data_IF_285541574896
#
_entry.id   IF_285541574896
#
_cell.length_a   1.000
_cell.length_b   1.000
_cell.length_c   1.000
_cell.angle_alpha   90.00
_cell.angle_beta   90.00
_cell.angle_gamma   90.00
#
_symmetry.space_group_name_H-M   'P 1'
#
loop_
_entity.id
_entity.type
_entity.pdbx_description
1 polymer ?
#
# COMPACT_ATOMS: atom_id res chain seq x y z
N UNK A 1 -15.62 -3.16 -39.28
CA UNK A 1 -14.47 -2.89 -40.49
C UNK A 1 -13.54 -2.16 -39.47
N UNK A 2 -11.83 -2.17 -39.54
CA UNK A 2 -11.30 -1.63 -38.62
C UNK A 2 -10.90 -2.93 -37.26
N UNK A 3 -10.10 -4.17 -37.51
CA UNK A 3 -9.27 -4.40 -38.49
C UNK A 3 -7.51 -4.59 -37.79
N UNK A 4 -6.91 -5.16 -37.01
CA UNK A 4 -5.81 -6.12 -36.53
C UNK A 4 -5.35 -7.15 -37.13
N UNK A 5 -4.61 -7.52 -38.17
CA UNK A 5 -3.85 -8.85 -38.13
C UNK A 5 -3.40 -9.09 -37.14
N UNK A 6 -3.44 -10.88 -36.91
CA UNK A 6 -2.80 -11.30 -36.04
C UNK A 6 -1.32 -12.03 -37.02
N UNK A 7 -0.22 -12.14 -35.58
CA UNK A 7 0.89 -12.12 -35.97
C UNK A 7 1.74 -13.04 -35.12
N UNK A 8 1.80 -14.71 -35.25
CA UNK A 8 2.49 -15.57 -34.79
C UNK A 8 2.87 -15.74 -33.33
N UNK A 9 3.10 -16.67 -32.59
CA UNK A 9 3.51 -16.94 -31.46
C UNK A 9 4.72 -18.17 -31.77
N UNK A 10 5.84 -17.87 -30.51
CA UNK A 10 6.74 -18.26 -29.96
C UNK A 10 7.16 -17.94 -28.79
N UNK A 11 7.93 -18.01 -27.74
CA UNK A 11 8.04 -19.31 -27.20
C UNK A 11 8.80 -18.82 -25.55
N UNK A 12 8.82 -19.20 -24.73
CA UNK A 12 9.13 -19.42 -23.26
C UNK A 12 10.34 -18.85 -23.10
N UNK A 13 10.17 -17.83 -21.54
CA UNK A 13 11.26 -18.14 -20.79
C UNK A 13 11.00 -16.77 -19.66
N UNK A 14 10.64 -17.29 -18.34
CA UNK A 14 10.94 -16.26 -17.37
C UNK A 14 11.96 -16.17 -17.23
N UNK A 15 12.44 -14.43 -17.77
CA UNK A 15 12.91 -13.69 -17.57
C UNK A 15 12.91 -12.46 -15.99
N UNK A 16 13.82 -12.51 -15.30
CA UNK A 16 13.60 -12.11 -13.92
C UNK A 16 13.91 -10.80 -14.46
N UNK A 17 12.65 -9.89 -14.28
CA UNK A 17 13.22 -8.23 -14.79
C UNK A 17 13.54 -7.47 -13.39
N UNK A 18 14.99 -7.42 -13.13
CA UNK A 18 15.68 -7.31 -11.83
C UNK A 18 16.40 -5.44 -12.39
N UNK A 19 16.16 -5.03 -13.09
CA UNK A 19 16.13 -3.61 -14.03
C UNK A 19 14.95 -2.98 -14.11
N UNK A 20 14.74 -2.03 -12.52
CA UNK A 20 13.95 -1.10 -13.36
C UNK A 20 13.47 -0.70 -11.93
N UNK A 21 14.87 0.25 -10.59
CA UNK A 21 14.69 0.77 -9.84
C UNK A 21 14.98 2.48 -10.18
N UNK A 22 14.78 3.35 -11.34
CA UNK A 22 14.26 4.21 -11.60
C UNK A 22 13.59 5.11 -10.79
N UNK A 23 14.35 6.21 -10.14
CA UNK A 23 14.23 7.08 -9.13
C UNK A 23 14.26 8.56 -9.83
N UNK A 24 13.01 8.68 -11.03
CA UNK A 24 12.71 9.81 -11.57
C UNK A 24 11.46 10.05 -11.40
N UNK A 25 10.81 11.54 -11.46
CA UNK A 25 9.64 12.06 -10.93
C UNK A 25 8.85 11.67 -12.97
N UNK A 26 7.51 10.86 -12.49
CA UNK A 26 6.31 11.49 -12.97
C UNK A 26 5.91 10.65 -14.14
N UNK A 27 4.50 10.56 -13.96
CA UNK A 27 3.60 9.50 -14.42
C UNK A 27 3.25 8.21 -14.57
N UNK A 28 3.70 7.05 -14.31
CA UNK A 28 3.73 5.84 -13.97
C UNK A 28 2.09 5.10 -13.43
N UNK A 29 1.81 5.93 -12.85
CA UNK A 29 0.59 5.93 -11.80
C UNK A 29 -0.07 6.96 -11.91
N UNK A 30 -1.62 6.44 -13.00
CA UNK A 30 -2.67 7.16 -13.35
C UNK A 30 -3.85 7.28 -12.14
N UNK A 31 -4.36 8.16 -11.21
CA UNK A 31 -5.35 7.96 -10.61
C UNK A 31 -6.72 7.77 -11.35
N UNK A 32 -7.44 7.12 -11.21
CA UNK A 32 -8.74 6.86 -12.00
C UNK A 32 -9.69 8.15 -11.04
N UNK A 33 -10.63 8.84 -12.00
CA UNK A 33 -10.78 9.43 -11.35
C UNK A 33 -12.49 9.07 -10.77
N UNK A 34 -13.18 7.71 -11.48
CA UNK A 34 -14.03 6.67 -10.56
C UNK A 34 -13.80 6.01 -11.56
N UNK A 35 -13.17 4.80 -10.83
CA UNK A 35 -14.80 3.54 -10.42
C UNK A 35 -14.86 3.09 -9.08
N UNK A 36 -16.46 3.25 -9.00
CA UNK A 36 -16.76 1.79 -7.98
C UNK A 36 -15.99 0.61 -8.20
N UNK A 37 -15.22 -0.07 -7.41
CA UNK A 37 -14.46 -0.87 -7.61
C UNK A 37 -14.91 -2.02 -8.63
N UNK A 38 -16.18 -2.33 -9.08
CA UNK A 38 -16.69 -2.89 -9.91
C UNK A 38 -16.65 -2.29 -11.43
N UNK A 39 -16.58 -1.15 -11.99
CA UNK A 39 -16.85 -0.43 -12.72
C UNK A 39 -15.09 -1.16 -13.80
N UNK A 40 -14.38 -1.36 -13.61
CA UNK A 40 -13.25 -1.85 -14.38
C UNK A 40 -13.35 -3.27 -14.96
N UNK A 41 -13.32 -3.58 -15.89
CA UNK A 41 -13.17 -5.11 -16.07
C UNK A 41 -12.37 -6.02 -15.89
N UNK A 42 -12.36 -6.92 -14.95
CA UNK A 42 -11.60 -8.00 -14.80
C UNK A 42 -10.36 -8.81 -15.65
N UNK A 43 -11.22 -9.20 -16.66
CA UNK A 43 -11.10 -9.40 -17.95
C UNK A 43 -10.13 -8.89 -18.74
N UNK A 44 -9.66 -7.83 -18.54
CA UNK A 44 -8.99 -6.74 -19.59
C UNK A 44 -7.79 -6.55 -18.46
N UNK A 45 -6.97 -6.34 -17.23
CA UNK A 45 -6.55 -5.85 -16.60
C UNK A 45 -5.89 -6.86 -15.76
N UNK A 46 -4.26 -6.41 -15.43
CA UNK A 46 -4.03 -7.23 -13.88
C UNK A 46 -4.41 -6.63 -12.68
N UNK A 47 -4.82 -7.26 -11.60
CA UNK A 47 -5.37 -6.38 -10.51
C UNK A 47 -4.70 -7.11 -9.39
N UNK A 48 -4.58 -5.71 -8.77
CA UNK A 48 -4.09 -6.08 -7.10
C UNK A 48 -4.60 -4.77 -6.26
N UNK A 49 -4.65 -5.27 -5.17
CA UNK A 49 -5.49 -4.85 -3.65
C UNK A 49 -5.07 -4.58 -2.91
N UNK A 50 -4.88 -3.51 -1.86
CA UNK A 50 -4.36 -3.25 -0.62
C UNK A 50 -5.17 -2.79 0.14
N UNK A 51 -4.79 -2.77 1.03
CA UNK A 51 -5.62 -2.45 2.38
C UNK A 51 -4.72 -1.53 3.49
N UNK A 52 -5.44 -0.16 3.84
CA UNK A 52 -4.63 0.53 4.67
C UNK A 52 -5.23 0.07 6.10
N UNK A 53 -5.40 -0.32 7.01
CA UNK A 53 -5.76 -1.45 8.17
C UNK A 53 -5.05 -0.35 9.61
N UNK A 54 -6.38 0.59 10.37
CA UNK A 54 -5.49 2.06 10.95
C UNK A 54 -6.54 1.72 12.06
N UNK A 55 -5.57 2.22 13.53
CA UNK A 55 -6.67 2.88 14.36
C UNK A 55 -6.32 4.53 14.90
N UNK A 56 -6.93 5.11 15.34
CA UNK A 56 -6.69 5.92 15.65
C UNK A 56 -6.26 6.23 17.07
N UNK A 57 -5.26 6.75 17.62
CA UNK A 57 -4.78 6.86 18.71
C UNK A 57 -4.13 8.32 19.71
N UNK A 58 -3.95 8.54 20.70
CA UNK A 58 -3.27 10.10 21.32
C UNK A 58 -2.27 9.23 21.96
N UNK A 59 -1.68 8.21 21.70
CA UNK A 59 -0.19 8.46 22.53
C UNK A 59 1.12 9.09 22.17
N UNK A 60 2.10 9.49 23.25
CA UNK A 60 2.83 10.21 23.06
C UNK A 60 4.29 9.52 23.63
N UNK A 61 5.20 10.00 22.28
CA UNK A 61 6.90 9.34 22.50
C UNK A 61 7.59 10.52 22.55
N UNK A 62 8.75 10.86 23.46
CA UNK A 62 9.25 12.33 23.22
C UNK A 62 8.59 13.77 23.20
N UNK A 63 7.59 13.54 23.74
CA UNK A 63 6.60 14.95 23.20
C UNK A 63 6.15 15.06 21.90
N UNK A 64 5.91 13.75 21.27
CA UNK A 64 5.18 13.82 19.84
C UNK A 64 4.15 12.90 20.11
N UNK A 65 3.30 13.34 19.40
CA UNK A 65 1.70 12.77 19.40
C UNK A 65 1.47 11.94 18.33
N UNK A 66 1.39 10.23 18.85
CA UNK A 66 1.22 9.85 17.70
C UNK A 66 -0.54 9.49 17.21
N UNK A 67 -0.96 10.57 16.14
CA UNK A 67 -2.48 10.68 15.63
C UNK A 67 -2.92 9.33 15.21
N UNK A 68 -2.32 8.20 14.86
CA UNK A 68 -3.22 6.61 14.55
C UNK A 68 -1.86 5.95 14.20
N UNK A 69 -2.09 4.76 14.32
CA UNK A 69 -1.47 3.42 13.98
C UNK A 69 -1.44 3.38 12.84
N UNK A 70 -0.75 2.71 12.39
CA UNK A 70 -1.22 2.34 10.55
C UNK A 70 -0.05 0.76 10.42
N UNK A 71 -1.13 -0.38 9.89
CA UNK A 71 -0.26 -1.30 9.75
C UNK A 71 0.52 -1.08 8.37
N UNK A 72 1.81 -1.53 7.95
CA UNK A 72 2.30 -1.62 6.98
C UNK A 72 3.24 -2.89 7.08
N UNK A 73 4.00 -3.48 5.71
CA UNK A 73 5.27 -4.39 6.01
C UNK A 73 6.43 -4.43 5.42
N UNK A 74 7.19 -5.03 6.04
CA UNK A 74 8.51 -4.94 5.28
C UNK A 74 8.36 -6.42 4.52
N UNK A 75 8.67 -6.16 3.26
CA UNK A 75 8.36 -7.30 2.26
C UNK A 75 9.57 -8.13 1.94
N UNK A 76 9.59 -9.44 1.74
CA UNK A 76 10.77 -9.83 1.06
C UNK A 76 12.09 -9.13 0.22
N UNK A 77 11.37 -8.27 -0.62
CA UNK A 77 11.47 -7.64 -1.60
C UNK A 77 12.74 -6.61 -1.25
N UNK A 78 12.56 -6.01 0.29
CA UNK A 78 13.10 -5.33 0.93
C UNK A 78 13.04 -4.05 0.93
N UNK A 79 11.69 -4.13 0.14
CA UNK A 79 10.49 -2.52 0.44
C UNK A 79 9.83 -2.30 1.54
N UNK A 80 8.93 -1.25 1.81
CA UNK A 80 7.91 -0.73 2.49
C UNK A 80 6.33 -1.39 1.77
N UNK A 81 5.45 -1.91 2.38
CA UNK A 81 4.11 -2.41 1.12
C UNK A 81 2.87 -2.21 2.40
N UNK A 82 1.84 -2.12 1.86
CA UNK A 82 0.62 -2.52 2.67
C UNK A 82 0.35 -3.82 2.31
N UNK A 83 -0.25 -4.50 3.25
CA UNK A 83 -0.87 -5.82 3.18
C UNK A 83 -1.67 -6.47 2.17
N UNK A 84 -1.68 -7.22 1.16
CA UNK A 84 -2.52 -7.60 0.22
C UNK A 84 -1.48 -8.16 -0.92
N UNK A 85 -2.59 -8.41 -2.03
CA UNK A 85 -1.52 -8.64 -3.31
C UNK A 85 -2.42 -9.03 -4.35
N UNK A 86 -1.76 -9.82 -5.58
CA UNK A 86 -2.72 -9.82 -6.94
C UNK A 86 -4.22 -10.42 -7.01
N UNK A 87 -4.97 -10.04 -7.29
CA UNK A 87 -6.60 -10.23 -7.39
C UNK A 87 -6.39 -11.42 -8.79
N UNK A 88 -6.79 -12.55 -8.47
CA UNK A 88 -7.02 -13.86 -9.44
C UNK A 88 -8.22 -13.45 -10.39
N UNK A 89 -8.13 -14.14 -11.21
CA UNK A 89 -9.08 -13.70 -12.33
C UNK A 89 -10.51 -14.49 -12.46
N UNK A 90 -10.85 -15.11 -11.38
CA UNK A 90 -11.85 -15.82 -11.06
C UNK A 90 -12.53 -14.99 -9.68
N UNK A 91 -12.09 -14.58 -9.16
CA UNK A 91 -12.18 -13.39 -7.97
C UNK A 91 -12.90 -12.06 -7.81
N UNK A 92 -13.65 -12.01 -7.24
CA UNK A 92 -14.46 -10.02 -7.16
C UNK A 92 -12.77 -9.60 -6.55
N UNK A 93 -12.47 -8.54 -6.57
CA UNK A 93 -11.61 -7.51 -5.78
C UNK A 93 -11.21 -7.71 -4.33
N UNK A 94 -12.67 -7.53 -3.87
CA UNK A 94 -13.15 -7.94 -2.42
C UNK A 94 -12.60 -9.10 -1.58
N UNK A 95 -12.90 -10.16 -2.79
CA UNK A 95 -12.38 -11.80 -1.90
C UNK A 95 -11.30 -11.72 -2.21
N UNK A 96 -10.60 -11.58 -3.33
CA UNK A 96 -8.79 -11.54 -3.42
C UNK A 96 -8.69 -10.52 -2.09
N UNK A 97 -8.60 -10.01 -2.30
CA UNK A 97 -8.28 -8.90 -1.13
C UNK A 97 -8.33 -10.03 0.23
N UNK A 98 -9.67 -10.18 0.42
CA UNK A 98 -9.69 -10.42 2.06
C UNK A 98 -8.87 -12.28 2.03
N UNK A 99 -8.48 -12.54 1.10
CA UNK A 99 -7.80 -14.29 0.87
C UNK A 99 -6.23 -13.68 1.13
N UNK A 100 -6.14 -12.30 0.48
CA UNK A 100 -4.77 -12.06 0.33
C UNK A 100 -4.48 -11.62 2.07
N UNK A 101 -5.04 -10.49 2.57
CA UNK A 101 -5.72 -10.26 3.91
C UNK A 101 -5.36 -11.23 5.18
N UNK A 102 -5.81 -12.75 4.64
CA UNK A 102 -5.47 -13.58 5.61
C UNK A 102 -4.27 -14.53 5.54
N UNK A 103 -4.34 -14.47 4.63
CA UNK A 103 -2.91 -15.15 4.18
C UNK A 103 -1.39 -14.62 4.29
N UNK A 104 -1.54 -13.04 4.50
CA UNK A 104 -0.34 -12.13 4.89
C UNK A 104 -0.47 -11.72 6.58
N UNK A 105 -1.35 -11.76 6.78
CA UNK A 105 -1.41 -11.12 8.62
C UNK A 105 -2.53 -11.92 9.52
N UNK A 106 -2.97 -13.09 8.93
CA UNK A 106 -3.86 -13.60 9.37
C UNK A 106 -4.94 -12.40 9.97
N UNK A 107 -5.70 -12.39 9.15
CA UNK A 107 -6.78 -11.20 9.50
C UNK A 107 -8.47 -12.68 9.46
N UNK A 108 -8.86 -12.11 10.95
CA UNK A 108 -10.11 -12.69 11.16
C UNK A 108 -11.03 -11.93 10.62
N UNK A 109 -11.30 -12.04 8.88
CA UNK A 109 -12.42 -12.13 8.34
C UNK A 109 -14.11 -12.25 8.79
N UNK A 110 -14.45 -12.62 10.05
CA UNK A 110 -15.78 -12.80 10.80
C UNK A 110 -15.62 -11.25 11.10
N UNK A 111 -14.71 -10.69 11.60
CA UNK A 111 -14.73 -9.22 12.71
C UNK A 111 -14.37 -8.32 11.37
N UNK A 112 -13.59 -8.25 11.00
CA UNK A 112 -12.70 -7.49 9.83
C UNK A 112 -12.82 -7.31 8.63
N UNK A 113 -13.45 -8.12 7.87
CA UNK A 113 -13.80 -8.31 6.83
C UNK A 113 -14.07 -6.85 5.95
N UNK A 114 -12.93 -6.85 4.91
CA UNK A 114 -13.32 -5.65 3.83
C UNK A 114 -14.23 -5.40 3.06
N UNK A 115 -14.96 -4.78 2.54
CA UNK A 115 -16.03 -4.31 2.18
C UNK A 115 -15.69 -3.07 0.78
N UNK A 116 -16.85 -3.67 0.09
CA UNK A 116 -16.85 -2.21 -1.64
C UNK A 116 -16.79 -1.10 -0.63
N UNK A 117 -17.64 -0.29 0.41
CA UNK A 117 -17.23 0.59 0.96
C UNK A 117 -16.25 0.89 1.50
N UNK A 118 -15.21 0.38 2.12
CA UNK A 118 -13.85 0.28 2.16
C UNK A 118 -12.90 0.67 1.03
N UNK A 119 -13.44 1.31 -0.27
CA UNK A 119 -12.51 1.28 -1.46
C UNK A 119 -12.45 3.04 -1.13
N UNK A 120 -10.72 3.04 -1.24
CA UNK A 120 -11.05 4.87 -1.37
C UNK A 120 -10.27 4.87 -2.58
N UNK A 121 -9.67 4.48 -3.98
CA UNK A 121 -8.55 5.17 -4.73
C UNK A 121 -8.69 3.90 -5.32
N UNK A 122 -8.28 3.82 -6.87
CA UNK A 122 -7.68 2.93 -8.15
C UNK A 122 -6.67 4.08 -8.55
N UNK A 123 -5.42 3.00 -9.04
CA UNK A 123 -4.63 3.75 -10.07
C UNK A 123 -4.10 2.82 -10.82
N UNK A 124 -4.31 3.61 -12.32
CA UNK A 124 -3.73 2.39 -13.15
C UNK A 124 -1.81 2.64 -13.72
N UNK A 125 -1.49 1.54 -13.49
CA UNK A 125 0.25 1.66 -14.04
C UNK A 125 -0.28 0.54 -15.50
N UNK A 126 0.58 1.76 -16.44
CA UNK A 126 0.07 1.33 -17.55
C UNK A 126 1.07 0.52 -18.48
N UNK A 127 2.06 0.24 -17.85
CA UNK A 127 3.10 -0.38 -18.25
C UNK A 127 3.13 -1.99 -17.78
N UNK A 128 2.52 -1.94 -16.81
CA UNK A 128 2.23 -3.25 -16.82
C UNK A 128 0.86 -4.14 -16.94
N UNK A 129 0.08 -3.17 -17.64
CA UNK A 129 -1.81 -3.18 -17.60
C UNK A 129 -1.93 -3.48 -16.27
N UNK A 130 -1.95 -3.24 -15.43
CA UNK A 130 -2.39 -3.41 -13.80
C UNK A 130 -3.03 -2.37 -12.91
N UNK A 131 -4.10 -2.74 -12.26
CA UNK A 131 -4.92 -1.49 -11.99
C UNK A 131 -4.89 -1.94 -10.32
N UNK A 132 -4.19 -1.01 -9.79
CA UNK A 132 -4.18 -0.88 -7.97
C UNK A 132 -4.93 -0.45 -7.40
N UNK A 133 -5.87 -0.97 -6.48
CA UNK A 133 -6.99 -0.95 -5.63
C UNK A 133 -6.50 -0.80 -4.44
N UNK A 134 -7.63 0.24 -3.80
CA UNK A 134 -6.46 0.80 -2.41
C UNK A 134 -7.91 0.87 -1.24
N UNK A 135 -7.94 0.28 -0.33
CA UNK A 135 -8.74 0.27 0.73
C UNK A 135 -8.64 0.39 2.12
N UNK A 136 -9.39 1.04 2.74
CA UNK A 136 -8.82 1.69 4.31
C UNK A 136 -10.10 1.00 5.25
N UNK A 137 -9.20 0.86 6.70
CA UNK A 137 -10.23 -0.15 7.45
C UNK A 137 -10.03 1.01 8.81
N UNK A 138 -10.63 1.04 9.73
CA UNK A 138 -10.90 1.97 10.70
C UNK A 138 -11.06 0.65 11.75
N UNK A 139 -9.96 0.77 13.12
CA UNK A 139 -10.46 -0.72 13.78
C UNK A 139 -10.39 0.23 15.20
N UNK A 140 -10.29 -0.40 16.37
CA UNK A 140 -10.72 0.03 17.40
C UNK A 140 -8.41 -0.41 17.75
N UNK A 141 -8.10 0.61 18.74
CA UNK A 141 -7.07 -0.02 19.04
C UNK A 141 -6.39 -1.31 20.18
N UNK A 142 -7.63 -1.66 20.14
CA UNK A 142 -7.44 -3.31 20.79
C UNK A 142 -7.39 -4.07 19.85
N UNK A 143 -8.50 -3.69 18.72
CA UNK A 143 -8.72 -4.96 17.28
C UNK A 143 -7.16 -4.67 16.57
N UNK A 144 -6.29 -3.57 16.61
CA UNK A 144 -5.14 -3.22 15.86
C UNK A 144 -4.23 -4.14 16.87
N UNK A 145 -3.82 -4.13 18.13
CA UNK A 145 -3.16 -5.15 18.56
C UNK A 145 -3.01 -6.48 17.80
N UNK A 146 -4.04 -6.53 18.42
CA UNK A 146 -5.15 -7.95 18.02
C UNK A 146 -4.16 -8.71 16.59
N UNK A 147 -4.51 -7.70 15.67
CA UNK A 147 -3.84 -8.00 14.25
C UNK A 147 -2.93 -8.10 13.96
N UNK A 148 -2.34 -7.13 15.26
CA UNK A 148 -0.88 -7.34 14.73
C UNK A 148 0.00 -8.51 15.21
N UNK A 149 -0.56 -9.03 16.40
CA UNK A 149 0.08 -10.03 17.48
C UNK A 149 -0.80 -11.34 16.39
N UNK A 150 -1.62 -11.51 15.62
CA UNK A 150 -2.16 -12.46 14.71
C UNK A 150 -1.29 -12.54 13.44
N UNK A 151 -0.56 -11.41 12.61
CA UNK A 151 0.35 -11.34 11.70
C UNK A 151 1.93 -12.00 12.01
N UNK A 152 2.24 -12.52 13.07
CA UNK A 152 3.02 -13.21 13.23
C UNK A 152 3.12 -14.72 12.97
N UNK A 153 1.83 -15.30 12.60
CA UNK A 153 1.52 -16.58 12.94
C UNK A 153 0.65 -16.81 11.54
N UNK A 154 0.72 -15.48 10.77
CA UNK A 154 0.12 -15.56 9.42
C UNK A 154 1.32 -16.52 9.02
N UNK A 155 0.41 -17.09 7.12
CA UNK A 155 1.23 -18.55 6.58
C UNK A 155 2.57 -17.60 5.50
N UNK A 156 2.68 -16.21 5.29
CA UNK A 156 3.53 -15.49 4.67
C UNK A 156 4.40 -15.13 5.74
N UNK A 157 4.56 -14.87 7.03
CA UNK A 157 5.36 -14.51 8.01
C UNK A 157 6.63 -14.78 7.74
N UNK A 158 7.75 -14.09 7.96
CA UNK A 158 9.36 -15.06 7.29
C UNK A 158 9.55 -15.19 6.09
N UNK A 159 8.08 -15.42 5.00
CA UNK A 159 8.57 -15.48 3.66
C UNK A 159 8.52 -14.28 2.77
N UNK A 160 7.06 -13.86 2.53
CA UNK A 160 7.11 -12.72 1.85
C UNK A 160 6.66 -11.70 2.90
N UNK A 161 6.33 -11.94 3.65
CA UNK A 161 6.13 -10.94 4.71
C UNK A 161 6.91 -11.06 5.95
N UNK A 162 8.48 -9.76 5.93
CA UNK A 162 9.08 -10.24 7.01
C UNK A 162 9.33 -9.67 8.10
N UNK A 163 8.04 -8.74 8.40
CA UNK A 163 7.38 -8.15 9.55
C UNK A 163 5.87 -7.15 9.35
N UNK A 164 5.91 -6.81 10.25
CA UNK A 164 4.79 -5.66 10.35
C UNK A 164 5.80 -4.16 11.01
N UNK A 165 5.37 -3.10 9.99
CA UNK A 165 6.33 -2.00 10.37
C UNK A 165 4.90 -0.72 10.40
N UNK A 166 4.94 0.16 11.90
CA UNK A 166 4.28 1.21 11.78
C UNK A 166 4.78 2.74 11.98
N UNK A 167 4.00 3.44 10.80
CA UNK A 167 4.48 4.70 10.32
C UNK A 167 4.72 5.71 11.91
N UNK A 168 6.03 6.52 12.05
CA UNK A 168 5.85 7.43 13.30
C UNK A 168 5.29 8.46 12.65
N UNK A 169 3.78 9.17 12.59
CA UNK A 169 2.85 9.87 12.12
C UNK A 169 3.63 11.35 12.48
N UNK A 170 4.68 11.53 13.37
CA UNK A 170 5.26 12.56 14.04
C UNK A 170 6.28 13.18 13.32
N UNK A 171 6.88 14.70 13.54
CA UNK A 171 8.37 15.22 12.87
C UNK A 171 8.72 15.51 14.11
N UNK A 172 10.00 14.79 14.30
CA UNK A 172 10.78 15.81 16.08
C UNK A 172 11.20 17.19 15.53
N UNK A 173 11.74 17.60 16.74
CA UNK A 173 12.39 19.04 16.42
C UNK A 173 13.31 18.81 15.77
N UNK A 174 13.79 17.97 15.44
CA UNK A 174 14.89 18.03 14.27
C UNK A 174 14.75 17.77 12.94
N UNK A 175 13.53 17.79 12.69
CA UNK A 175 12.65 18.01 11.34
C UNK A 175 12.97 17.01 10.36
N UNK A 176 13.82 15.67 11.21
CA UNK A 176 13.89 14.65 10.23
C UNK A 176 13.05 13.23 10.85
N UNK A 177 13.61 12.85 12.13
CA UNK A 177 13.16 11.66 12.72
C UNK A 177 11.62 11.96 12.99
N UNK A 178 10.90 10.83 12.85
CA UNK A 178 9.97 10.12 12.42
C UNK A 178 9.15 10.15 11.21
N UNK A 179 8.22 10.82 10.59
CA UNK A 179 7.46 10.79 9.56
C UNK A 179 8.46 10.88 7.95
N UNK A 180 9.48 12.30 8.27
CA UNK A 180 10.50 12.20 7.48
C UNK A 180 11.32 11.38 7.05
N UNK A 181 11.86 10.92 8.09
CA UNK A 181 12.81 9.99 7.66
C UNK A 181 11.99 8.03 6.92
N UNK A 182 10.53 8.07 7.25
CA UNK A 182 9.76 6.88 6.94
C UNK A 182 9.58 6.66 5.75
N UNK A 183 9.40 8.09 5.24
CA UNK A 183 8.80 8.31 3.68
C UNK A 183 10.61 8.55 2.90
N UNK A 184 11.75 8.51 3.81
CA UNK A 184 13.23 8.38 3.00
C UNK A 184 13.37 6.43 2.85
N UNK A 185 12.32 6.03 3.16
CA UNK A 185 13.00 4.18 3.19
C UNK A 185 12.63 3.90 1.46
N UNK A 186 12.27 2.78 0.95
CA UNK A 186 11.83 2.26 -0.21
C UNK A 186 10.50 1.75 -0.25
N UNK A 187 9.28 2.42 -0.72
CA UNK A 187 8.38 1.59 -0.87
C UNK A 187 8.29 0.76 -2.21
N UNK A 188 7.44 -0.20 -1.89
CA UNK A 188 7.32 -0.72 -3.21
C UNK A 188 6.09 -0.09 -4.66
N UNK A 189 5.83 -0.04 -5.18
CA UNK A 189 5.08 0.37 -6.30
C UNK A 189 4.66 1.73 -5.83
N UNK A 190 3.06 2.19 -6.04
CA UNK A 190 2.73 3.26 -5.51
C UNK A 190 2.05 3.48 -3.93
N UNK A 191 2.72 2.51 -3.09
CA UNK A 191 2.37 2.03 -1.72
C UNK A 191 2.83 3.67 -0.82
N UNK A 192 3.81 4.68 -0.94
CA UNK A 192 4.21 5.43 -0.61
C UNK A 192 3.32 6.48 -0.68
N UNK A 193 2.75 6.57 -1.96
CA UNK A 193 1.61 7.53 -2.43
C UNK A 193 -0.13 7.12 -1.89
N UNK A 194 -0.11 5.91 -1.79
CA UNK A 194 -1.35 5.48 -1.02
C UNK A 194 -1.03 5.98 0.43
N UNK A 195 -0.45 5.59 1.05
CA UNK A 195 -0.08 6.08 2.37
C UNK A 195 -0.29 7.53 2.56
N UNK A 196 -0.07 8.76 1.54
CA UNK A 196 0.19 9.94 1.78
C UNK A 196 -1.89 10.49 1.49
N UNK A 197 -2.24 9.54 0.37
CA UNK A 197 -3.41 10.05 0.13
C UNK A 197 -4.71 9.56 1.08
N UNK A 198 -4.32 8.19 1.97
CA UNK A 198 -5.24 7.99 3.11
C UNK A 198 -5.06 9.25 4.29
N UNK A 199 -3.58 9.21 4.71
CA UNK A 199 -3.56 10.36 5.79
C UNK A 199 -4.32 11.05 5.36
N UNK A 200 -4.50 11.61 4.23
CA UNK A 200 -4.89 13.30 4.24
C UNK A 200 -6.84 13.03 4.35
N UNK A 201 -7.13 12.10 3.27
CA UNK A 201 -8.54 11.63 3.02
C UNK A 201 -9.29 10.85 4.61
N UNK A 202 -8.55 10.23 5.42
CA UNK A 202 -9.07 10.12 6.62
C UNK A 202 -8.83 11.35 8.03
N UNK A 203 -8.25 12.20 7.32
CA UNK A 203 -7.59 13.44 8.21
C UNK A 203 -7.04 12.79 9.44
N UNK A 204 -5.96 12.31 9.47
CA UNK A 204 -5.27 12.03 10.08
C UNK A 204 -3.94 13.05 9.95
N UNK A 205 -3.37 13.34 8.82
CA UNK A 205 -2.14 14.84 8.83
C UNK A 205 -3.40 15.68 7.64
N UNK A 206 -3.10 17.20 8.31
CA UNK A 206 -3.25 18.54 7.14
C UNK A 206 -2.37 17.86 6.26
N UNK A 207 -2.76 18.27 5.10
CA UNK A 207 -1.88 18.61 3.80
C UNK A 207 -1.19 19.08 3.88
N UNK A 208 -0.99 20.45 4.53
CA UNK A 208 0.21 21.30 5.47
C UNK A 208 1.60 20.29 6.00
N UNK A 209 0.95 19.21 7.11
CA UNK A 209 2.15 18.54 7.88
C UNK A 209 2.44 17.48 6.49
N UNK A 210 1.39 16.76 5.71
CA UNK A 210 1.71 15.48 4.58
C UNK A 210 3.19 16.67 3.89
N UNK A 211 3.02 17.50 3.61
CA UNK A 211 3.36 18.41 2.02
C UNK A 211 4.74 18.96 3.08
N UNK A 212 5.09 19.04 4.43
CA UNK A 212 5.79 19.23 4.95
C UNK A 212 6.96 18.44 5.34
N UNK A 213 6.19 17.33 5.43
CA UNK A 213 7.68 15.64 6.12
C UNK A 213 7.61 15.31 4.58
N UNK A 214 7.26 15.31 3.30
CA UNK A 214 7.60 15.21 2.15
C UNK A 214 8.68 15.77 1.70
N UNK A 215 8.45 17.36 1.87
CA UNK A 215 9.44 18.19 1.54
C UNK A 215 11.39 17.70 2.15
N UNK A 216 10.75 17.22 3.71
CA UNK A 216 12.13 17.13 4.27
C UNK A 216 12.70 15.80 4.25
N UNK A 217 11.38 14.70 3.66
CA UNK A 217 12.46 13.11 2.82
C UNK A 217 13.22 13.44 2.15
N UNK A 218 12.37 14.12 1.09
CA UNK A 218 13.72 14.60 -0.39
C UNK A 218 14.74 15.17 -0.11
N UNK A 219 14.89 15.77 1.41
CA UNK A 219 16.46 16.20 1.17
C UNK A 219 17.22 15.21 2.55
N UNK A 220 16.38 14.62 2.95
CA UNK A 220 17.37 13.16 3.52
C UNK A 220 18.05 12.43 2.61
N UNK A 221 16.98 12.01 1.70
CA UNK A 221 17.52 11.39 0.25
C UNK A 221 18.74 11.72 -0.13
N UNK A 222 19.01 13.41 -0.70
CA UNK A 222 20.16 14.34 -1.39
C UNK A 222 21.31 14.18 0.02
N UNK A 223 20.86 13.70 0.71
CA UNK A 223 22.26 13.96 1.75
C UNK A 223 22.69 12.60 2.37
N UNK A 224 22.32 11.08 1.63
CA UNK A 224 22.92 9.74 1.59
C UNK A 224 23.80 9.61 0.50
N UNK A 225 23.60 10.47 -0.54
CA UNK A 225 23.81 9.82 -2.22
C UNK A 225 25.15 10.90 -1.94
#
# INVERSE_FOLDING_TARGET
>A
MAGYTEGVVMDSRLEDDRSQYDNSSDTSFVRLLSPCVNDIPTSEYNHAAHCMIYCRTNKTWCRNTMKAHIMMQFRFDGCIGFPGGAVEADETIVMGLNRELQEEIALNLDKYSIKDSDHLVSHFYRQKNLVLHFFIKSVTENDFNEIQAASLTSECYGTEVLGTVIPPLFTMSNGKSGLPNFLANMFIGNAQQQLLCALESCKILSKTEINEAVMKSKKINKQNV
#
